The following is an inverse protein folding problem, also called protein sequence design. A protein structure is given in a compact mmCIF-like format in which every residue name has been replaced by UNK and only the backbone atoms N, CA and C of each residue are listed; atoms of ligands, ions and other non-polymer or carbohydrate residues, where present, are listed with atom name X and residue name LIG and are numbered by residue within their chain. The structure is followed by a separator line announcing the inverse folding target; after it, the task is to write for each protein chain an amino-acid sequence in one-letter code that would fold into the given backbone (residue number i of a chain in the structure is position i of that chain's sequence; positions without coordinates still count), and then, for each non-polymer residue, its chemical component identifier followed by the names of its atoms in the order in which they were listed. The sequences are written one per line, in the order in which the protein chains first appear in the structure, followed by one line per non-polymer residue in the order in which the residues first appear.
data_IF_026324893184
#
_entry.id   IF_026324893184
#
_cell.length_a   1.000
_cell.length_b   1.000
_cell.length_c   1.000
_cell.angle_alpha   90.00
_cell.angle_beta   90.00
_cell.angle_gamma   90.00
#
_symmetry.space_group_name_H-M   'P 1'
#
loop_
_entity.id
_entity.type
_entity.pdbx_description
1 polymer ?
#
# COMPACT_ATOMS: atom_id res chain seq x y z
N UNK A 1 18.88 21.49 -8.46
CA UNK A 1 20.19 21.86 -8.94
C UNK A 1 20.73 20.39 -8.02
N UNK A 2 21.09 20.00 -9.44
CA UNK A 2 21.67 18.34 -10.11
C UNK A 2 23.37 18.54 -9.61
N UNK A 3 24.43 17.71 -9.00
CA UNK A 3 25.35 17.82 -8.79
C UNK A 3 25.69 16.34 -9.26
N UNK A 4 27.01 16.14 -10.28
CA UNK A 4 27.62 14.74 -10.97
C UNK A 4 28.45 15.23 -10.82
N UNK A 5 29.40 14.30 -10.04
CA UNK A 5 31.14 14.21 -10.02
C UNK A 5 31.20 13.06 -10.98
N UNK A 6 32.04 13.42 -12.09
CA UNK A 6 32.85 12.85 -13.01
C UNK A 6 34.20 12.45 -12.32
N UNK A 7 34.40 10.93 -11.98
CA UNK A 7 35.82 10.50 -11.67
C UNK A 7 36.55 10.17 -13.21
N UNK A 8 37.16 10.34 -13.73
CA UNK A 8 38.34 9.96 -15.13
C UNK A 8 39.10 8.78 -14.35
N UNK A 9 39.14 7.91 -14.59
CA UNK A 9 40.22 6.67 -14.68
C UNK A 9 40.55 5.33 -16.08
N UNK A 10 40.76 6.41 -16.62
CA UNK A 10 40.72 5.60 -17.92
C UNK A 10 42.53 4.71 -17.49
N UNK A 11 42.47 3.39 -17.76
CA UNK A 11 43.62 2.65 -18.26
C UNK A 11 43.56 1.64 -19.26
N UNK A 12 43.87 2.27 -19.91
CA UNK A 12 43.72 1.46 -21.26
C UNK A 12 44.60 0.05 -21.16
N UNK A 13 44.51 -0.84 -21.52
CA UNK A 13 45.56 -2.62 -21.46
C UNK A 13 44.91 -2.64 -22.55
N UNK A 14 45.40 -2.52 -24.06
CA UNK A 14 45.58 -3.59 -24.93
C UNK A 14 46.94 -4.56 -24.85
N UNK A 15 47.03 -6.42 -25.21
CA UNK A 15 47.31 -6.35 -25.37
C UNK A 15 46.41 -7.51 -26.84
N UNK A 16 47.22 -7.54 -28.19
CA UNK A 16 47.19 -8.55 -29.27
C UNK A 16 46.56 -9.48 -29.93
N UNK A 17 45.70 -8.80 -31.00
CA UNK A 17 45.10 -9.87 -31.99
C UNK A 17 45.53 -11.15 -32.12
N UNK A 18 44.82 -12.26 -32.05
CA UNK A 18 45.03 -13.31 -33.06
C UNK A 18 43.77 -14.36 -32.95
N UNK A 19 43.25 -14.33 -33.79
CA UNK A 19 42.35 -16.00 -34.76
C UNK A 19 41.16 -15.86 -34.52
N UNK A 20 40.49 -15.17 -35.14
CA UNK A 20 39.11 -15.55 -35.43
C UNK A 20 38.25 -17.17 -35.81
N UNK A 21 37.34 -17.45 -34.79
CA UNK A 21 36.09 -17.31 -36.07
C UNK A 21 34.52 -17.91 -34.41
N UNK A 22 33.86 -17.20 -34.62
CA UNK A 22 32.61 -17.17 -34.93
C UNK A 22 31.88 -17.87 -33.34
N UNK A 23 31.70 -17.22 -32.51
CA UNK A 23 30.35 -17.24 -31.16
C UNK A 23 29.40 -16.32 -31.01
N UNK A 24 28.21 -16.98 -31.58
CA UNK A 24 27.16 -16.09 -31.42
C UNK A 24 26.72 -15.13 -30.51
N UNK A 25 26.24 -13.98 -30.77
CA UNK A 25 25.86 -12.91 -29.99
C UNK A 25 25.80 -13.10 -28.07
N UNK A 26 26.31 -12.93 -27.59
CA UNK A 26 26.18 -12.83 -26.18
C UNK A 26 25.87 -11.48 -25.80
N UNK A 27 24.13 -11.32 -26.06
CA UNK A 27 23.19 -10.32 -25.85
C UNK A 27 23.26 -10.14 -24.28
N UNK A 28 24.15 -9.28 -23.91
CA UNK A 28 24.15 -8.77 -22.11
C UNK A 28 23.04 -8.19 -21.78
N UNK A 29 21.94 -9.63 -21.47
CA UNK A 29 20.63 -8.85 -20.56
C UNK A 29 20.62 -8.67 -19.27
N UNK A 30 21.27 -7.54 -18.98
CA UNK A 30 21.27 -7.34 -17.53
C UNK A 30 19.36 -6.78 -16.91
N UNK A 31 19.32 -7.50 -16.60
CA UNK A 31 17.87 -8.15 -16.44
C UNK A 31 18.04 -7.01 -14.83
N UNK A 32 17.56 -5.60 -15.18
CA UNK A 32 17.55 -5.22 -13.78
C UNK A 32 15.97 -5.29 -13.43
N UNK A 33 15.74 -6.42 -12.62
CA UNK A 33 14.97 -6.79 -11.48
C UNK A 33 14.89 -5.94 -10.73
N UNK A 34 13.86 -4.55 -10.99
CA UNK A 34 13.87 -3.67 -10.24
C UNK A 34 12.25 -3.98 -9.95
N UNK A 35 11.62 -4.34 -9.15
CA UNK A 35 10.15 -4.38 -8.36
C UNK A 35 9.49 -2.86 -7.81
N UNK A 36 8.64 -2.19 -8.72
CA UNK A 36 8.00 -2.13 -8.14
C UNK A 36 7.04 -1.50 -6.93
N UNK A 37 7.26 -1.05 -5.86
CA UNK A 37 6.46 -1.08 -4.62
C UNK A 37 5.43 0.44 -4.48
N UNK A 38 4.43 0.14 -4.15
CA UNK A 38 3.84 1.91 -4.46
C UNK A 38 1.91 1.75 -3.34
N UNK A 39 1.59 2.88 -3.51
CA UNK A 39 0.39 2.95 -3.06
C UNK A 39 -0.48 3.75 -3.33
N UNK A 40 -2.18 3.13 -3.72
CA UNK A 40 -2.94 4.32 -4.34
C UNK A 40 -4.14 4.98 -3.31
N UNK A 41 -4.54 5.91 -3.26
CA UNK A 41 -5.03 6.55 -2.25
C UNK A 41 -6.43 7.06 -2.90
N UNK A 42 -7.15 6.97 -2.55
CA UNK A 42 -8.83 7.80 -2.99
C UNK A 42 -9.46 7.96 -1.66
N UNK A 43 -9.65 9.56 -1.74
CA UNK A 43 -10.43 9.78 -0.57
C UNK A 43 -11.57 11.27 -1.11
N UNK A 44 -12.57 10.37 -0.54
CA UNK A 44 -13.57 11.36 -0.74
C UNK A 44 -14.17 11.81 0.15
N UNK A 45 -14.52 12.64 0.53
CA UNK A 45 -15.23 14.03 1.56
C UNK A 45 -16.49 14.26 1.14
N UNK A 46 -17.71 14.29 1.95
CA UNK A 46 -18.69 15.43 1.92
C UNK A 46 -18.55 15.99 3.25
N UNK A 47 -19.26 17.36 3.06
CA UNK A 47 -19.24 18.06 4.05
C UNK A 47 -17.97 19.09 4.83
N UNK A 48 -18.28 20.22 5.71
CA UNK A 48 -17.04 20.77 6.24
C UNK A 48 -17.21 20.99 7.95
N UNK A 49 -17.64 19.35 8.61
CA UNK A 49 -17.54 20.15 10.53
C UNK A 49 -18.02 21.70 10.62
N UNK A 50 -19.47 22.29 9.44
CA UNK A 50 -20.04 23.72 10.52
C UNK A 50 -21.36 23.23 11.37
N UNK A 51 -22.15 21.92 10.71
CA UNK A 51 -22.96 21.74 11.08
C UNK A 51 -22.58 20.49 12.22
N UNK A 52 -23.64 20.65 13.82
CA UNK A 52 -23.76 19.81 14.30
C UNK A 52 -23.56 18.51 14.64
N UNK A 53 -24.58 17.55 13.79
CA UNK A 53 -24.77 16.45 13.03
C UNK A 53 -24.72 15.94 11.55
N UNK A 54 -24.11 15.08 11.53
CA UNK A 54 -24.01 14.15 10.17
C UNK A 54 -22.97 15.02 8.93
N UNK A 55 -22.46 16.44 9.67
CA UNK A 55 -21.67 17.43 8.45
C UNK A 55 -20.61 17.21 7.67
N UNK A 56 -19.66 15.39 8.48
CA UNK A 56 -18.65 14.86 8.05
C UNK A 56 -19.01 13.68 7.73
N UNK A 57 -18.61 13.17 6.39
CA UNK A 57 -18.71 11.76 6.09
C UNK A 57 -17.38 11.89 5.35
N UNK A 58 -16.53 10.76 5.51
CA UNK A 58 -15.46 10.88 5.00
C UNK A 58 -14.99 9.08 4.35
N UNK A 59 -14.42 9.04 3.48
CA UNK A 59 -14.29 7.54 2.71
C UNK A 59 -12.80 7.97 2.07
N UNK A 60 -11.89 6.82 3.03
CA UNK A 60 -10.40 6.81 2.34
C UNK A 60 -10.65 5.53 1.36
N UNK A 61 -9.94 5.36 0.56
CA UNK A 61 -9.51 3.99 0.08
C UNK A 61 -8.28 3.87 -0.46
N UNK A 62 -7.81 2.93 0.31
CA UNK A 62 -6.31 2.64 0.18
C UNK A 62 -5.59 1.57 -0.51
N UNK A 63 -5.15 1.09 -1.88
CA UNK A 63 -4.80 -0.09 -2.68
C UNK A 63 -3.18 0.36 -2.11
N UNK A 64 -2.61 -1.01 -1.23
CA UNK A 64 -1.14 -1.25 -1.61
C UNK A 64 -0.68 -2.20 -2.49
N UNK A 65 0.07 -1.96 -3.31
CA UNK A 65 0.68 -2.91 -4.36
C UNK A 65 1.59 -3.29 -3.64
N UNK A 66 2.10 -4.17 -3.18
CA UNK A 66 3.44 -4.55 -3.04
C UNK A 66 4.46 -5.45 -3.81
N UNK A 67 4.10 -5.74 -4.50
CA UNK A 67 5.31 -6.19 -6.11
C UNK A 67 4.37 -5.76 -7.27
N UNK A 68 4.95 -5.02 -8.56
CA UNK A 68 4.37 -4.88 -9.67
C UNK A 68 4.66 -6.14 -10.68
N UNK A 69 5.72 -6.71 -10.03
CA UNK A 69 5.84 -8.13 -10.91
C UNK A 69 5.19 -9.11 -10.71
N UNK A 70 5.22 -8.92 -9.24
CA UNK A 70 3.94 -10.50 -8.78
C UNK A 70 2.33 -10.21 -9.59
N UNK A 71 2.31 -9.03 -9.74
CA UNK A 71 1.19 -8.64 -10.30
C UNK A 71 0.38 -8.63 -11.49
N UNK A 72 1.35 -8.08 -12.23
CA UNK A 72 2.16 -8.81 -13.73
C UNK A 72 2.37 -9.91 -13.96
N UNK A 73 2.59 -10.57 -13.16
CA UNK A 73 2.78 -12.23 -13.46
C UNK A 73 1.34 -12.63 -13.15
N UNK A 74 0.50 -12.41 -12.17
CA UNK A 74 -0.68 -13.10 -11.71
C UNK A 74 -1.88 -12.59 -12.98
N UNK A 75 -1.76 -11.37 -13.54
CA UNK A 75 -2.44 -10.66 -14.29
C UNK A 75 -1.90 -11.44 -15.36
N UNK A 76 -0.82 -11.55 -16.35
CA UNK A 76 -0.45 -12.57 -17.07
C UNK A 76 -1.29 -14.39 -17.09
N UNK A 77 -0.85 -15.00 -15.99
CA UNK A 77 -1.37 -16.09 -15.59
C UNK A 77 -3.18 -16.80 -15.76
N UNK A 78 -3.94 -14.97 -15.03
CA UNK A 78 -5.12 -15.21 -15.19
C UNK A 78 -5.59 -15.30 -16.52
N UNK A 79 -5.11 -14.24 -17.43
CA UNK A 79 -5.18 -13.86 -18.60
C UNK A 79 -4.96 -15.74 -20.03
N UNK A 80 -4.05 -15.84 -19.07
CA UNK A 80 -3.21 -17.22 -20.19
C UNK A 80 -3.86 -18.79 -19.71
N UNK A 81 -5.11 -18.53 -19.12
CA UNK A 81 -6.00 -19.95 -18.40
C UNK A 81 -5.04 -20.81 -17.61
N UNK A 82 -3.56 -20.82 -17.63
CA UNK A 82 -2.76 -21.38 -17.36
C UNK A 82 -2.89 -21.50 -15.33
N UNK A 83 -3.94 -22.40 -14.91
CA UNK A 83 -4.22 -22.76 -14.00
C UNK A 83 -3.04 -23.34 -12.51
N UNK A 84 -2.12 -23.99 -13.16
CA UNK A 84 -1.67 -25.00 -12.50
C UNK A 84 0.20 -24.61 -12.12
N UNK A 85 0.37 -23.47 -11.90
CA UNK A 85 1.46 -23.35 -11.68
C UNK A 85 1.18 -22.73 -10.24
N UNK A 86 1.76 -23.59 -9.38
CA UNK A 86 1.62 -22.62 -7.98
C UNK A 86 2.35 -21.19 -7.95
N UNK A 87 1.49 -20.34 -7.70
CA UNK A 87 1.83 -19.06 -7.47
C UNK A 87 2.61 -18.78 -5.99
N UNK A 88 3.42 -18.87 -6.42
CA UNK A 88 4.87 -18.65 -4.97
C UNK A 88 4.05 -17.71 -4.03
N UNK A 89 3.87 -17.79 -2.91
CA UNK A 89 3.35 -17.02 -1.36
C UNK A 89 3.84 -15.13 -2.05
N UNK A 90 3.24 -14.35 -3.06
CA UNK A 90 3.84 -13.64 -3.48
C UNK A 90 2.94 -12.30 -3.05
N UNK A 91 3.11 -11.72 -2.22
CA UNK A 91 2.54 -10.83 -2.01
C UNK A 91 0.86 -10.07 -2.07
N UNK A 92 0.03 -10.72 -1.56
CA UNK A 92 -1.59 -10.27 -1.68
C UNK A 92 -1.46 -8.57 -1.58
N UNK A 93 -2.49 -8.24 -2.60
CA UNK A 93 -2.54 -6.85 -2.80
C UNK A 93 -3.15 -6.42 -1.46
N UNK A 94 -3.29 -5.04 -0.84
CA UNK A 94 -4.09 -4.88 0.56
C UNK A 94 -4.70 -3.72 0.29
N UNK A 95 -5.83 -4.02 0.57
CA UNK A 95 -6.81 -2.51 0.53
C UNK A 95 -7.39 -2.33 2.06
N UNK A 96 -6.68 -1.11 2.43
CA UNK A 96 -7.23 -0.37 3.15
C UNK A 96 -8.37 0.57 3.46
N UNK A 97 -9.58 0.48 3.83
CA UNK A 97 -10.59 1.05 3.72
C UNK A 97 -11.23 1.88 5.43
N UNK A 98 -10.93 3.38 4.95
CA UNK A 98 -11.62 3.82 6.36
C UNK A 98 -12.64 4.67 5.77
N UNK A 99 -13.56 4.86 6.52
CA UNK A 99 -14.52 5.31 6.82
C UNK A 99 -14.72 5.95 8.22
N UNK A 100 -14.89 7.67 7.69
CA UNK A 100 -15.31 8.73 8.76
C UNK A 100 -16.44 9.32 8.60
N UNK A 101 -17.08 9.38 10.01
CA UNK A 101 -18.54 10.03 10.31
C UNK A 101 -18.39 10.67 11.36
N UNK A 102 -18.88 12.20 11.21
CA UNK A 102 -19.10 13.25 12.26
C UNK A 102 -20.79 12.77 12.58
N UNK A 103 -20.67 12.31 14.06
CA UNK A 103 -21.99 11.62 14.85
C UNK A 103 -22.77 12.73 15.37
N UNK A 104 -22.26 13.21 16.06
CA UNK A 104 -22.96 14.69 16.88
C UNK A 104 -21.88 15.76 17.42
N UNK A 105 -21.90 16.96 17.55
CA UNK A 105 -21.22 17.79 17.95
C UNK A 105 -19.59 17.59 17.28
N UNK A 106 -18.94 18.04 18.50
CA UNK A 106 -17.11 17.50 18.28
C UNK A 106 -16.83 16.13 17.88
N UNK A 107 -18.09 14.74 18.45
CA UNK A 107 -17.63 13.81 18.30
C UNK A 107 -17.44 13.34 16.92
N UNK A 108 -16.58 12.09 16.31
CA UNK A 108 -16.35 11.54 15.07
C UNK A 108 -16.01 10.29 15.52
N UNK A 109 -17.00 9.23 14.87
CA UNK A 109 -16.76 7.70 14.82
C UNK A 109 -15.78 7.60 13.63
N UNK A 110 -14.54 6.87 13.85
CA UNK A 110 -14.39 6.18 12.31
C UNK A 110 -13.70 4.86 12.57
N UNK A 111 -13.95 4.15 11.55
CA UNK A 111 -13.57 2.50 10.91
C UNK A 111 -12.54 2.63 10.15
N UNK A 112 -11.31 2.08 10.70
CA UNK A 112 -10.36 1.76 9.26
C UNK A 112 -10.11 0.00 9.05
N UNK A 113 -10.73 -0.72 8.09
CA UNK A 113 -10.89 -2.02 7.66
C UNK A 113 -10.12 -2.31 6.38
N UNK A 114 -9.28 -2.96 6.92
CA UNK A 114 -7.76 -3.59 6.34
C UNK A 114 -8.43 -5.05 5.54
N UNK A 115 -8.33 -5.20 4.60
CA UNK A 115 -8.38 -6.55 3.54
C UNK A 115 -7.39 -6.83 2.94
N UNK A 116 -6.85 -8.16 3.07
CA UNK A 116 -6.17 -8.87 2.09
C UNK A 116 -7.02 -9.80 1.05
N UNK A 117 -6.78 -9.42 -0.63
CA UNK A 117 -7.08 -9.77 -1.51
C UNK A 117 -5.87 -11.39 -1.57
N UNK A 118 -6.58 -12.62 -0.63
CA UNK A 118 -5.29 -13.44 -0.73
C UNK A 118 -6.17 -14.50 -2.26
N UNK A 119 -5.35 -15.00 -2.94
CA UNK A 119 -5.79 -15.94 -4.36
C UNK A 119 -5.30 -17.08 -4.34
N UNK A 120 -5.32 -17.78 -3.15
CA UNK A 120 -4.96 -19.15 -2.70
C UNK A 120 -5.91 -19.92 -3.13
N UNK A 121 -5.48 -21.22 -4.04
CA UNK A 121 -6.53 -21.89 -4.66
C UNK A 121 -7.23 -22.92 -3.67
N UNK A 122 -8.58 -22.33 -3.88
CA UNK A 122 -9.32 -22.93 -3.48
C UNK A 122 -10.82 -21.68 -2.45
N UNK A 123 -9.79 -20.80 -2.46
CA UNK A 123 -10.80 -19.32 -1.19
C UNK A 123 -10.45 -18.14 -2.37
N UNK A 124 -11.62 -17.93 -2.67
CA UNK A 124 -11.40 -17.13 -3.68
C UNK A 124 -12.41 -15.63 -3.29
N UNK A 125 -12.06 -14.60 -2.52
CA UNK A 125 -12.46 -13.62 -2.01
C UNK A 125 -11.38 -13.07 -1.10
N UNK A 126 -11.78 -11.35 -0.72
CA UNK A 126 -10.96 -10.63 0.06
C UNK A 126 -11.28 -11.34 1.35
N UNK A 127 -9.97 -10.78 2.27
CA UNK A 127 -9.98 -11.42 3.35
C UNK A 127 -10.45 -10.23 4.31
N UNK A 128 -10.73 -10.11 5.41
CA UNK A 128 -10.94 -9.54 6.64
C UNK A 128 -9.38 -9.36 7.49
N UNK A 129 -8.36 -8.64 7.51
CA UNK A 129 -6.91 -8.97 8.13
C UNK A 129 -7.38 -8.15 9.47
N UNK A 130 -7.77 -6.81 9.45
CA UNK A 130 -8.21 -6.11 10.43
C UNK A 130 -9.35 -5.17 10.57
N UNK A 131 -10.00 -5.00 11.89
CA UNK A 131 -10.77 -3.62 11.95
C UNK A 131 -10.89 -2.96 13.17
N UNK A 132 -10.47 -1.84 12.97
CA UNK A 132 -10.05 -0.66 14.29
C UNK A 132 -11.32 0.23 14.07
N UNK A 133 -12.02 0.49 15.08
CA UNK A 133 -13.16 1.23 15.68
C UNK A 133 -12.44 2.05 16.39
N UNK A 134 -11.98 3.43 15.87
CA UNK A 134 -12.27 4.57 16.57
C UNK A 134 -12.93 5.74 16.78
N UNK A 135 -12.95 6.48 18.44
CA UNK A 135 -13.43 7.37 18.52
C UNK A 135 -13.40 8.62 18.87
N UNK A 136 -13.37 9.73 18.13
CA UNK A 136 -12.91 10.94 18.49
C UNK A 136 -13.77 12.10 19.23
N UNK A 137 -13.51 12.65 20.27
CA UNK A 137 -13.98 13.61 20.66
C UNK A 137 -13.41 15.06 21.46
N UNK A 138 -13.37 15.91 20.34
CA UNK A 138 -12.38 16.96 20.91
C UNK A 138 -13.10 18.18 21.55
N UNK A 139 -12.67 17.97 22.93
CA UNK A 139 -12.68 18.95 24.11
C UNK A 139 -13.14 20.20 23.99
N UNK A 140 -14.00 21.09 23.28
CA UNK A 140 -14.17 22.06 23.40
C UNK A 140 -13.93 23.15 24.50
N UNK A 141 -14.24 22.64 25.74
CA UNK A 141 -13.56 23.68 26.81
C UNK A 141 -12.07 23.22 27.47
N UNK A 142 -11.31 22.61 27.12
CA UNK A 142 -10.00 22.71 27.16
C UNK A 142 -9.01 23.58 25.72
N UNK A 143 -10.02 23.94 24.64
CA UNK A 143 -9.09 24.81 23.74
C UNK A 143 -8.93 23.95 22.61
N UNK A 144 -7.78 22.77 22.98
CA UNK A 144 -7.40 22.01 21.69
C UNK A 144 -7.21 20.49 22.55
N UNK A 145 -7.87 20.21 23.69
CA UNK A 145 -8.18 18.97 23.62
C UNK A 145 -9.26 18.13 23.12
N UNK A 146 -8.59 16.57 22.66
CA UNK A 146 -8.77 15.47 22.16
C UNK A 146 -8.50 14.37 23.17
N UNK A 147 -9.67 13.56 23.23
CA UNK A 147 -10.15 12.31 23.58
C UNK A 147 -10.19 11.59 22.41
N UNK A 148 -9.03 10.29 22.07
CA UNK A 148 -9.16 9.53 21.07
C UNK A 148 -9.37 7.91 21.46
N UNK A 149 -10.47 7.51 21.16
CA UNK A 149 -10.58 5.68 21.95
C UNK A 149 -10.14 4.79 20.92
N UNK A 150 -9.17 3.75 20.75
CA UNK A 150 -9.64 2.97 20.07
C UNK A 150 -9.74 1.44 20.32
N UNK A 151 -10.23 1.05 19.28
CA UNK A 151 -10.51 -0.77 19.17
C UNK A 151 -10.49 -1.35 18.31
N UNK A 152 -9.55 -2.69 18.34
CA UNK A 152 -9.83 -3.46 17.23
C UNK A 152 -9.90 -4.79 17.73
N UNK A 153 -11.39 -5.34 17.07
CA UNK A 153 -11.63 -6.67 17.83
C UNK A 153 -10.63 -7.78 17.22
N UNK A 154 -10.12 -7.44 16.09
CA UNK A 154 -9.10 -8.77 15.49
C UNK A 154 -8.11 -8.81 16.57
N UNK A 155 -7.43 -7.76 17.18
CA UNK A 155 -6.79 -7.78 18.28
C UNK A 155 -7.26 -7.91 19.42
N UNK A 156 -8.60 -7.68 19.82
CA UNK A 156 -9.01 -7.69 21.69
C UNK A 156 -8.17 -6.42 22.06
N UNK A 157 -7.87 -5.55 21.32
CA UNK A 157 -6.66 -4.82 22.40
C UNK A 157 -7.72 -3.09 21.85
N UNK A 158 -7.83 -2.29 22.75
CA UNK A 158 -7.75 -1.12 22.93
C UNK A 158 -7.67 -0.45 23.74
N UNK A 159 -7.68 1.17 23.26
CA UNK A 159 -6.37 2.13 24.19
C UNK A 159 -7.53 3.33 24.30
N UNK A 160 -7.53 4.14 24.91
CA UNK A 160 -8.11 5.43 25.17
C UNK A 160 -6.69 6.78 25.71
N UNK A 161 -6.78 7.59 24.73
CA UNK A 161 -6.02 8.63 24.65
C UNK A 161 -6.32 9.73 24.46
N UNK A 162 -5.98 10.75 26.05
CA UNK A 162 -6.10 11.66 26.36
C UNK A 162 -4.83 12.71 25.23
N UNK A 163 -5.13 13.38 24.77
CA UNK A 163 -4.29 14.92 23.99
C UNK A 163 -4.70 16.06 24.64
N UNK A 164 -3.94 16.89 25.31
CA UNK A 164 -4.10 17.98 25.84
C UNK A 164 -3.45 19.03 25.00
#
# INVERSE_FOLDING_TARGET
MAWASAGSGSLFVNPTQDVERSSIGAQNRVRFLADLFGSVCYTFQHGKFRNLFGDLTRIDARLDILSASDIAQKVYNLLSAQSNRPSNELSSPKINLIYQQQVAGPVVFRVDSKFSLDSSPGRHGPRLEDVIYSLNYSLRILGSGKVVAWYSPGRKEGMVELRL
#
